data_IF_757169779836
#
_entry.id   IF_757169779836
#
_cell.length_a   1.000
_cell.length_b   1.000
_cell.length_c   1.000
_cell.angle_alpha   90.00
_cell.angle_beta   90.00
_cell.angle_gamma   90.00
#
_symmetry.space_group_name_H-M   'P 1'
#
loop_
_entity.id
_entity.type
_entity.pdbx_description
1 polymer ?
#
# COMPACT_ATOMS: atom_id res chain seq x y z
N UNK A 1 -33.86 24.49 50.21
CA UNK A 1 -32.98 23.70 49.19
C UNK A 1 -33.44 23.76 47.54
N UNK A 2 -33.42 24.27 46.61
CA UNK A 2 -34.06 24.78 45.60
C UNK A 2 -33.37 22.95 44.57
N UNK A 3 -34.17 22.73 44.87
CA UNK A 3 -34.36 20.97 43.38
C UNK A 3 -34.62 22.17 42.15
N UNK A 4 -33.10 22.28 41.10
CA UNK A 4 -33.24 22.44 39.76
C UNK A 4 -33.81 21.39 39.31
N UNK A 5 -34.87 21.46 38.74
CA UNK A 5 -36.01 20.73 37.72
C UNK A 5 -35.55 20.76 36.06
N UNK A 6 -34.23 19.90 36.40
CA UNK A 6 -33.49 20.01 34.74
C UNK A 6 -34.57 19.69 34.07
N UNK A 7 -35.11 20.70 33.06
CA UNK A 7 -35.96 20.04 32.24
C UNK A 7 -35.47 19.10 31.24
N UNK A 8 -35.87 17.85 31.01
CA UNK A 8 -35.21 16.69 29.97
C UNK A 8 -35.37 17.25 28.92
N UNK A 9 -36.35 17.83 28.30
CA UNK A 9 -36.01 18.94 27.06
C UNK A 9 -34.71 19.38 26.65
N UNK A 10 -34.47 20.03 27.95
CA UNK A 10 -33.20 21.16 27.84
C UNK A 10 -31.64 20.17 27.82
N UNK A 11 -31.52 18.69 28.51
CA UNK A 11 -30.76 17.67 28.40
C UNK A 11 -30.39 17.50 27.36
N UNK A 12 -31.47 16.97 26.34
CA UNK A 12 -31.34 16.15 25.05
C UNK A 12 -31.02 17.46 24.04
N UNK A 13 -31.35 18.67 24.51
CA UNK A 13 -30.64 19.70 23.45
C UNK A 13 -29.44 19.76 23.92
N UNK A 14 -28.96 19.96 24.82
CA UNK A 14 -27.34 20.16 25.04
C UNK A 14 -26.34 18.77 24.95
N UNK A 15 -26.87 17.43 24.93
CA UNK A 15 -26.64 16.12 24.34
C UNK A 15 -26.83 15.67 22.79
N UNK A 16 -27.30 16.65 22.40
CA UNK A 16 -27.42 16.81 20.77
C UNK A 16 -26.28 17.36 19.97
N UNK A 17 -26.04 18.92 21.11
CA UNK A 17 -24.92 20.38 20.35
C UNK A 17 -23.52 19.07 20.74
N UNK A 18 -23.49 18.85 22.37
CA UNK A 18 -22.34 18.23 22.13
C UNK A 18 -21.84 16.91 21.07
N UNK A 19 -22.94 16.27 20.67
CA UNK A 19 -22.34 15.13 20.07
C UNK A 19 -22.38 15.80 18.31
N UNK A 20 -22.71 16.84 18.13
CA UNK A 20 -22.54 17.96 16.65
C UNK A 20 -21.16 18.40 16.92
N UNK A 21 -20.52 19.08 18.05
CA UNK A 21 -19.49 19.43 18.38
C UNK A 21 -18.15 18.44 17.97
N UNK A 22 -18.69 17.30 18.62
CA UNK A 22 -17.56 15.92 18.29
C UNK A 22 -17.40 15.74 16.73
N UNK A 23 -18.80 15.95 16.23
CA UNK A 23 -18.36 15.45 14.89
C UNK A 23 -17.95 16.38 13.83
N UNK A 24 -17.89 17.54 14.33
CA UNK A 24 -17.51 18.56 13.68
C UNK A 24 -15.63 18.58 14.14
N UNK A 25 -15.60 18.39 15.11
CA UNK A 25 -13.93 18.04 15.74
C UNK A 25 -13.20 16.86 14.88
N UNK A 26 -14.03 16.07 14.99
CA UNK A 26 -13.43 14.44 13.99
C UNK A 26 -13.66 14.98 12.58
N UNK A 27 -14.50 15.47 12.14
CA UNK A 27 -14.32 15.85 10.57
C UNK A 27 -13.01 17.25 10.62
N UNK A 28 -12.97 18.14 10.99
CA UNK A 28 -11.50 18.70 11.67
C UNK A 28 -10.45 18.21 11.12
N UNK A 29 -10.00 17.47 12.64
CA UNK A 29 -9.14 16.48 12.79
C UNK A 29 -8.69 15.65 11.06
N UNK A 30 -9.75 15.11 10.31
CA UNK A 30 -9.54 14.50 9.18
C UNK A 30 -9.32 15.43 8.41
N UNK A 31 -9.59 16.68 8.29
CA UNK A 31 -9.88 18.20 6.92
C UNK A 31 -7.92 18.78 7.48
N UNK A 32 -7.58 18.96 8.69
CA UNK A 32 -6.74 19.24 9.09
C UNK A 32 -5.34 18.64 8.84
N UNK A 33 -5.74 17.04 8.49
CA UNK A 33 -4.39 16.44 8.37
C UNK A 33 -4.91 15.99 6.57
N UNK A 34 -5.69 17.05 5.83
CA UNK A 34 -5.79 16.60 4.46
C UNK A 34 -5.29 17.01 4.06
N UNK A 35 -4.16 16.87 3.57
CA UNK A 35 -3.19 16.75 2.87
C UNK A 35 -2.11 15.32 2.97
N UNK A 36 -3.11 14.47 2.93
CA UNK A 36 -2.60 13.13 2.98
C UNK A 36 -3.95 12.11 2.17
N UNK A 37 -3.25 11.90 0.75
CA UNK A 37 -4.57 10.89 -0.13
C UNK A 37 -4.26 9.54 0.97
N UNK A 38 -5.39 9.32 1.98
CA UNK A 38 -5.52 8.22 2.54
C UNK A 38 -7.05 7.89 2.78
N UNK A 39 -7.97 7.47 1.39
CA UNK A 39 -8.87 6.56 1.11
C UNK A 39 -8.19 5.08 1.58
N UNK A 40 -7.93 3.96 2.55
CA UNK A 40 -7.34 3.36 2.74
C UNK A 40 -7.36 2.65 3.58
N UNK A 41 -8.95 2.81 4.88
CA UNK A 41 -9.04 2.07 6.31
C UNK A 41 -9.78 1.62 5.79
N UNK A 42 -10.28 -0.13 5.81
CA UNK A 42 -12.11 -0.52 5.21
C UNK A 42 -12.06 -0.93 4.04
N UNK A 43 -11.79 -2.39 4.20
CA UNK A 43 -11.63 -3.01 2.73
C UNK A 43 -10.61 -3.24 2.17
N UNK A 44 -10.25 -4.77 2.17
CA UNK A 44 -9.14 -5.11 1.79
C UNK A 44 -8.62 -4.38 0.16
N UNK A 45 -7.65 -3.29 0.53
CA UNK A 45 -7.06 -2.90 -1.14
C UNK A 45 -6.26 -3.60 -1.13
N UNK A 46 -6.61 -4.95 -2.28
CA UNK A 46 -6.26 -6.18 -2.62
C UNK A 46 -4.59 -6.05 -3.37
N UNK A 47 -3.42 -6.62 -3.18
CA UNK A 47 -2.11 -6.34 -3.42
C UNK A 47 -2.07 -6.74 -5.04
N UNK A 48 -3.07 -7.29 -5.68
CA UNK A 48 -3.12 -8.46 -6.96
C UNK A 48 -2.97 -7.22 -7.75
N UNK A 49 -2.24 -7.50 -8.32
CA UNK A 49 -1.66 -7.09 -10.17
C UNK A 49 -0.53 -7.46 -10.09
N UNK A 50 0.18 -6.86 -11.24
CA UNK A 50 1.96 -6.70 -11.84
C UNK A 50 2.38 -5.74 -11.41
N UNK A 51 3.60 -6.01 -10.18
CA UNK A 51 4.60 -5.02 -10.04
C UNK A 51 5.74 -5.83 -11.10
N UNK A 52 6.59 -4.37 -10.82
CA UNK A 52 8.09 -4.24 -11.53
C UNK A 52 9.14 -3.36 -9.86
N UNK A 53 10.36 -4.04 -10.22
CA UNK A 53 11.07 -3.54 -9.82
C UNK A 53 11.40 -2.06 -9.99
N UNK A 54 11.45 -1.12 -8.93
CA UNK A 54 11.62 0.42 -8.87
C UNK A 54 13.08 0.61 -7.85
N UNK A 55 13.92 1.26 -8.93
CA UNK A 55 14.62 2.25 -8.14
C UNK A 55 14.11 3.48 -7.89
N UNK A 56 12.97 3.65 -7.29
CA UNK A 56 13.00 5.37 -6.26
C UNK A 56 13.85 6.51 -6.52
N UNK A 57 15.15 6.01 -6.30
CA UNK A 57 15.96 7.55 -6.52
C UNK A 57 16.53 7.53 -7.31
N UNK A 58 16.27 6.55 -8.37
CA UNK A 58 16.91 7.24 -9.91
C UNK A 58 15.34 7.50 -10.80
N UNK A 59 13.94 6.60 -10.58
CA UNK A 59 12.71 7.00 -10.94
C UNK A 59 12.76 6.01 -11.99
N UNK A 60 13.55 4.82 -11.87
CA UNK A 60 13.78 3.49 -12.83
C UNK A 60 12.61 2.56 -12.72
N UNK A 61 12.17 2.11 -13.47
CA UNK A 61 11.42 0.62 -13.36
C UNK A 61 12.50 -0.26 -14.16
N UNK A 62 12.72 -1.62 -13.06
CA UNK A 62 13.03 -2.29 -14.36
C UNK A 62 12.38 -3.30 -14.78
N UNK A 63 12.33 -2.93 -15.99
CA UNK A 63 10.97 -4.06 -16.56
C UNK A 63 10.93 -5.55 -16.97
N UNK A 64 12.41 -6.28 -16.47
CA UNK A 64 11.96 -7.48 -17.13
C UNK A 64 12.53 -8.42 -15.35
N UNK A 65 12.07 -7.19 -13.99
CA UNK A 65 12.16 -7.93 -12.85
C UNK A 65 10.72 -7.79 -12.37
N UNK A 66 9.70 -8.71 -12.61
CA UNK A 66 8.58 -8.94 -12.13
C UNK A 66 8.01 -9.71 -11.23
N UNK A 67 7.31 -8.98 -10.13
CA UNK A 67 6.19 -9.37 -9.49
C UNK A 67 4.40 -9.48 -9.55
N UNK A 68 4.47 -10.55 -9.59
CA UNK A 68 3.11 -10.82 -10.11
C UNK A 68 2.28 -11.25 -8.94
N UNK A 69 1.10 -10.74 -8.28
CA UNK A 69 0.33 -10.58 -7.13
C UNK A 69 -1.22 -11.31 -7.60
N UNK A 70 -1.40 -12.12 -7.23
CA UNK A 70 -2.72 -12.73 -6.71
C UNK A 70 -3.29 -13.63 -5.79
N UNK A 71 -3.95 -13.13 -5.02
CA UNK A 71 -4.40 -13.03 -3.79
C UNK A 71 -3.61 -13.45 -2.43
N UNK A 72 -3.27 -14.51 -2.35
CA UNK A 72 -2.12 -14.88 -1.11
C UNK A 72 -0.84 -15.53 -1.81
N UNK A 73 -0.87 -15.13 -3.21
CA UNK A 73 0.42 -16.11 -3.83
C UNK A 73 1.20 -14.56 -4.58
N UNK A 74 2.47 -14.85 -4.36
CA UNK A 74 3.04 -13.68 -5.50
C UNK A 74 3.96 -14.49 -6.18
N UNK A 75 4.28 -14.64 -7.94
CA UNK A 75 5.19 -14.93 -8.45
C UNK A 75 6.60 -14.15 -9.01
N UNK A 76 7.51 -13.93 -8.54
CA UNK A 76 9.03 -13.21 -9.16
C UNK A 76 9.32 -14.17 -9.69
N UNK A 77 9.83 -13.29 -11.18
CA UNK A 77 10.49 -13.79 -12.22
C UNK A 77 11.52 -12.59 -12.36
N UNK A 78 13.11 -13.11 -12.47
CA UNK A 78 14.11 -12.10 -12.15
C UNK A 78 14.24 -12.26 -14.16
N UNK A 79 15.06 -11.20 -14.09
CA UNK A 79 15.29 -10.82 -15.62
C UNK A 79 16.17 -11.94 -16.81
N UNK A 80 16.58 -12.59 -16.03
CA UNK A 80 17.51 -13.94 -16.07
C UNK A 80 15.91 -15.32 -16.79
N UNK A 81 14.95 -15.12 -15.37
CA UNK A 81 13.78 -15.62 -15.71
C UNK A 81 12.82 -15.48 -16.87
N UNK A 82 12.64 -13.94 -16.84
CA UNK A 82 11.66 -13.56 -17.99
C UNK A 82 12.13 -13.83 -19.42
N UNK A 83 13.85 -13.90 -19.72
CA UNK A 83 14.66 -14.13 -20.83
C UNK A 83 14.46 -15.38 -21.37
N UNK A 84 14.05 -16.47 -20.25
CA UNK A 84 14.93 -17.55 -21.14
C UNK A 84 13.87 -19.05 -20.53
N UNK A 85 13.34 -18.75 -19.58
CA UNK A 85 12.02 -19.49 -19.05
C UNK A 85 10.45 -19.37 -19.43
N UNK A 86 9.71 -20.28 -19.24
CA UNK A 86 8.29 -20.07 -19.19
C UNK A 86 7.41 -19.39 -18.74
N UNK A 87 6.91 -18.42 -18.58
CA UNK A 87 5.95 -17.09 -17.87
C UNK A 87 5.73 -17.69 -16.43
N UNK A 88 5.36 -19.00 -16.33
CA UNK A 88 4.66 -19.43 -15.15
C UNK A 88 6.22 -19.88 -14.26
N UNK A 89 7.59 -20.02 -14.76
CA UNK A 89 8.83 -20.60 -14.23
C UNK A 89 8.84 -18.87 -13.40
N UNK A 90 9.86 -19.15 -12.01
CA UNK A 90 10.39 -18.03 -11.25
C UNK A 90 10.12 -18.44 -9.45
N UNK A 91 10.16 -17.65 -8.28
CA UNK A 91 10.11 -17.30 -7.33
C UNK A 91 8.76 -17.49 -6.99
N UNK A 92 7.83 -18.52 -6.39
CA UNK A 92 6.41 -18.78 -5.52
C UNK A 92 6.86 -17.97 -3.84
N UNK A 93 5.98 -16.76 -3.90
CA UNK A 93 6.10 -16.49 -2.32
C UNK A 93 4.41 -16.13 -2.12
N UNK A 94 4.83 -16.21 -0.71
CA UNK A 94 3.27 -16.24 0.12
C UNK A 94 3.04 -14.32 0.19
N UNK A 95 1.81 -14.17 0.65
CA UNK A 95 1.24 -12.69 0.66
C UNK A 95 0.11 -13.01 1.90
N UNK A 96 0.06 -12.51 2.87
CA UNK A 96 -0.65 -12.76 4.29
C UNK A 96 -1.36 -10.83 4.20
N UNK A 97 -1.94 -10.58 3.69
CA UNK A 97 -2.77 -9.38 3.75
C UNK A 97 -3.50 -8.71 4.96
N UNK A 98 -3.99 -9.94 5.99
CA UNK A 98 -3.92 -9.53 7.43
C UNK A 98 -3.37 -9.08 7.93
N UNK A 99 -2.12 -10.02 8.17
CA UNK A 99 -0.92 -9.61 8.66
C UNK A 99 0.20 -8.31 8.36
N UNK A 100 -0.25 -8.38 6.92
CA UNK A 100 0.41 -7.00 6.33
C UNK A 100 1.99 -7.76 6.16
N UNK A 101 2.01 -8.81 5.72
CA UNK A 101 3.41 -9.59 5.30
C UNK A 101 3.50 -10.35 3.82
N UNK A 102 4.74 -10.45 3.47
CA UNK A 102 5.14 -11.17 2.38
C UNK A 102 6.34 -12.24 2.96
N UNK A 103 6.47 -13.14 2.50
CA UNK A 103 7.14 -14.24 2.70
C UNK A 103 8.08 -15.27 1.77
N UNK A 104 9.31 -14.74 1.75
CA UNK A 104 9.82 -15.23 0.52
C UNK A 104 10.36 -16.53 1.35
N UNK A 105 10.48 -17.38 0.89
CA UNK A 105 11.18 -18.94 0.99
C UNK A 105 12.28 -19.44 1.72
N UNK A 106 13.34 -18.18 0.67
CA UNK A 106 14.53 -18.17 1.37
C UNK A 106 15.55 -17.37 2.00
N UNK A 107 14.62 -16.71 2.71
CA UNK A 107 14.49 -14.93 3.24
C UNK A 107 13.68 -14.73 4.15
N UNK A 108 12.37 -15.63 4.18
CA UNK A 108 11.59 -15.75 5.99
C UNK A 108 10.19 -14.13 5.18
N UNK A 109 9.78 -14.23 6.84
CA UNK A 109 8.69 -13.31 6.59
C UNK A 109 9.17 -11.66 6.99
N UNK A 110 8.39 -10.42 6.06
CA UNK A 110 8.70 -9.22 5.90
C UNK A 110 7.67 -8.68 5.58
N UNK A 111 7.31 -7.41 6.96
CA UNK A 111 6.23 -6.94 6.46
C UNK A 111 6.13 -6.10 5.39
N UNK A 112 4.75 -5.54 4.76
CA UNK A 112 4.84 -4.32 3.77
C UNK A 112 4.60 -3.14 3.83
N UNK A 113 4.57 -2.33 3.25
CA UNK A 113 4.03 -1.09 2.84
C UNK A 113 3.76 -0.69 1.35
N UNK A 114 1.95 -0.72 1.46
CA UNK A 114 1.83 0.14 0.21
C UNK A 114 1.44 1.66 0.12
N UNK A 115 2.48 2.57 -0.46
CA UNK A 115 2.37 3.56 -0.61
C UNK A 115 2.03 4.08 -2.30
N UNK A 116 1.16 4.88 -2.36
CA UNK A 116 1.02 5.66 -4.02
C UNK A 116 1.64 4.66 -4.72
N UNK A 117 0.85 3.03 -4.75
CA UNK A 117 1.27 2.58 -5.49
C UNK A 117 2.57 2.15 -5.23
N UNK A 118 3.40 1.93 -4.97
CA UNK A 118 4.96 1.13 -4.50
C UNK A 118 4.63 0.90 -3.35
N UNK A 119 4.80 -0.48 -3.62
CA UNK A 119 4.86 -1.72 -2.79
C UNK A 119 6.54 -2.00 -1.66
N UNK A 120 6.97 -2.19 -0.44
CA UNK A 120 8.31 -1.40 0.03
C UNK A 120 8.03 -2.80 0.85
N UNK A 121 9.14 -3.87 0.90
CA UNK A 121 9.43 -4.82 1.69
C UNK A 121 10.71 -5.44 1.70
N UNK A 122 11.00 -6.60 2.26
CA UNK A 122 12.37 -6.89 2.56
C UNK A 122 13.53 -6.38 3.23
N UNK A 123 14.74 -7.11 3.18
CA UNK A 123 15.66 -6.15 4.37
C UNK A 123 16.91 -4.95 3.38
N UNK A 124 16.94 -5.18 2.07
CA UNK A 124 17.10 -3.96 1.76
C UNK A 124 15.81 -2.88 1.40
N UNK A 125 14.37 -2.94 2.42
CA UNK A 125 13.49 -2.38 1.44
C UNK A 125 13.64 -2.68 0.39
N UNK A 126 13.50 -3.32 -0.92
CA UNK A 126 13.11 -3.92 -1.91
C UNK A 126 11.72 -2.91 -2.34
N UNK A 127 11.63 -2.52 -3.62
CA UNK A 127 10.62 -1.29 -3.90
C UNK A 127 10.02 -2.31 -5.83
N UNK A 128 8.36 -2.37 -5.40
CA UNK A 128 7.89 -2.35 -6.32
C UNK A 128 6.89 -1.69 -6.89
N UNK A 129 6.90 -1.14 -8.34
CA UNK A 129 5.99 -0.42 -8.82
C UNK A 129 4.61 -1.38 -9.51
N UNK A 130 3.16 -0.75 -8.94
CA UNK A 130 2.65 -1.09 -9.75
C UNK A 130 2.30 -0.57 -11.12
N UNK A 131 2.23 -1.68 -11.99
CA UNK A 131 1.83 -1.50 -13.15
C UNK A 131 0.83 -0.44 -13.78
N UNK A 132 0.14 -0.11 -13.11
CA UNK A 132 -1.16 0.93 -13.61
C UNK A 132 -0.90 2.07 -12.51
N UNK A 133 -0.04 2.53 -11.57
CA UNK A 133 0.20 3.54 -11.04
C UNK A 133 0.79 5.01 -11.67
N UNK A 134 0.55 6.03 -10.93
CA UNK A 134 1.42 6.87 -11.79
C UNK A 134 2.55 6.88 -11.89
N UNK A 135 3.98 6.10 -10.82
CA UNK A 135 4.73 6.13 -10.54
C UNK A 135 5.56 5.80 -11.39
N UNK A 136 4.98 4.19 -11.87
CA UNK A 136 5.20 3.28 -13.07
C UNK A 136 5.25 4.19 -14.54
N UNK A 137 4.16 4.71 -14.42
CA UNK A 137 3.97 5.57 -15.70
C UNK A 137 4.81 6.90 -16.11
N UNK A 138 5.36 7.53 -15.20
CA UNK A 138 6.13 8.61 -15.19
C UNK A 138 7.73 8.06 -14.70
N UNK A 139 8.17 7.14 -14.22
CA UNK A 139 9.31 6.62 -14.21
C UNK A 139 10.07 5.94 -15.61
N UNK A 140 11.36 6.47 -15.92
CA UNK A 140 12.23 5.56 -17.17
C UNK A 140 11.80 3.86 -17.00
N UNK A 141 11.85 3.24 -18.05
CA UNK A 141 12.02 1.83 -18.34
C UNK A 141 13.75 1.57 -18.83
N UNK A 142 13.95 0.34 -18.40
CA UNK A 142 15.00 -0.59 -19.25
C UNK A 142 14.73 -1.90 -18.46
N UNK A 143 15.70 -2.53 -19.30
CA UNK A 143 16.36 -3.71 -18.49
C UNK A 143 17.11 -3.66 -17.39
N UNK A 144 16.89 -5.04 -16.67
CA UNK A 144 18.43 -4.88 -15.76
C UNK A 144 19.60 -4.57 -16.27
N UNK A 145 19.89 -5.25 -17.22
CA UNK A 145 21.41 -5.02 -18.05
C UNK A 145 21.68 -3.50 -18.35
N UNK A 146 20.64 -2.59 -19.03
CA UNK A 146 20.24 -1.50 -19.30
C UNK A 146 20.89 -0.58 -18.03
N UNK A 147 20.15 -0.93 -16.92
CA UNK A 147 20.46 -0.18 -15.76
C UNK A 147 21.85 -0.53 -14.87
N UNK A 148 22.25 -1.68 -15.07
CA UNK A 148 24.05 -1.99 -14.51
C UNK A 148 24.85 -1.92 -15.05
N UNK A 149 24.69 -1.27 -16.71
CA UNK A 149 25.55 -0.87 -17.60
C UNK A 149 25.83 0.86 -17.72
N UNK A 150 24.96 1.34 -17.28
CA UNK A 150 25.10 3.07 -16.87
C UNK A 150 25.35 3.93 -15.85
#
# INVERSE_FOLDING_TARGET
>A
MEEKVFNRKFIYLILGIVGAVFLVIYLIVINVNGSSESSGFGLGSSLNGTYYVYKCNNNVVITDNILKIDGKTALYQDAYTVKYESSDEGKLWNVDTKKQTITKPDEGEYSYTLKKGVLTFGYYHDQYVKKSSKEYKKADKMTEDEFENN
#
